data_IF_268138249833
#
_entry.id   IF_268138249833
#
_cell.length_a   1.000
_cell.length_b   1.000
_cell.length_c   1.000
_cell.angle_alpha   90.00
_cell.angle_beta   90.00
_cell.angle_gamma   90.00
#
_symmetry.space_group_name_H-M   'P 1'
#
loop_
_entity.id
_entity.type
_entity.pdbx_description
1 polymer ?
#
# COMPACT_ATOMS: atom_id res chain seq x y z
N UNK A 1 18.95 50.55 29.69
CA UNK A 1 18.05 50.34 28.46
C UNK A 1 18.35 49.49 27.33
N UNK A 2 17.88 47.99 27.14
CA UNK A 2 16.98 47.57 26.52
C UNK A 2 17.05 47.13 24.56
N UNK A 3 18.27 46.34 24.25
CA UNK A 3 17.79 45.98 22.97
C UNK A 3 18.36 44.90 22.45
N UNK A 4 19.64 44.50 22.90
CA UNK A 4 20.64 43.30 22.57
C UNK A 4 20.77 41.91 22.72
N UNK A 5 19.28 41.50 23.57
CA UNK A 5 19.40 39.77 24.05
C UNK A 5 18.30 39.37 23.47
N UNK A 6 17.69 39.25 22.52
CA UNK A 6 16.42 38.89 21.70
C UNK A 6 16.37 38.36 20.50
N UNK A 7 18.10 38.87 19.47
CA UNK A 7 18.20 37.98 18.26
C UNK A 7 18.87 36.72 18.83
N UNK A 8 19.83 36.02 19.86
CA UNK A 8 20.18 35.07 19.16
C UNK A 8 19.13 33.72 19.62
N UNK A 9 17.90 33.82 20.66
CA UNK A 9 16.72 33.22 20.40
C UNK A 9 16.28 32.58 18.92
N UNK A 10 16.25 34.01 17.96
CA UNK A 10 15.27 33.47 16.76
C UNK A 10 16.30 32.49 16.06
N UNK A 11 17.70 32.70 16.31
CA UNK A 11 18.67 31.80 14.90
C UNK A 11 18.35 30.25 15.76
N UNK A 12 17.71 29.67 16.87
CA UNK A 12 17.93 28.43 17.50
C UNK A 12 16.87 27.71 16.94
N UNK A 13 15.89 28.35 16.03
CA UNK A 13 14.48 27.33 15.98
C UNK A 13 14.74 27.24 14.25
N UNK A 14 15.77 27.27 13.74
CA UNK A 14 15.93 26.90 12.10
C UNK A 14 16.64 25.58 12.21
N UNK A 15 16.50 24.68 13.13
CA UNK A 15 17.44 23.85 12.80
C UNK A 15 16.87 22.42 13.38
N UNK A 16 15.63 22.44 13.70
CA UNK A 16 14.35 21.55 14.12
C UNK A 16 13.68 20.99 12.75
N UNK A 17 14.02 21.04 11.57
CA UNK A 17 13.35 20.46 10.54
C UNK A 17 13.62 18.84 10.96
N UNK A 18 12.67 18.58 11.82
CA UNK A 18 12.31 17.09 11.75
C UNK A 18 12.33 16.56 10.52
N UNK A 19 13.02 16.04 9.83
CA UNK A 19 13.06 14.88 9.02
C UNK A 19 11.54 14.65 8.85
N UNK A 20 10.84 14.96 7.43
CA UNK A 20 9.20 14.06 7.53
C UNK A 20 9.69 12.83 7.15
N UNK A 21 9.07 11.86 7.77
CA UNK A 21 9.50 10.44 7.69
C UNK A 21 8.75 10.38 6.22
N UNK A 22 9.56 9.64 5.42
CA UNK A 22 8.72 8.89 4.24
C UNK A 22 7.43 7.60 4.61
N UNK A 23 6.26 8.18 4.65
CA UNK A 23 5.54 7.14 4.68
C UNK A 23 5.11 6.31 3.18
N UNK A 24 5.16 4.75 3.75
CA UNK A 24 4.91 4.16 2.50
C UNK A 24 3.80 3.57 1.88
N UNK A 25 3.50 4.31 0.46
CA UNK A 25 2.30 4.55 0.32
C UNK A 25 2.06 3.39 -0.68
N UNK A 26 1.22 2.28 -0.94
CA UNK A 26 1.09 2.18 -2.15
C UNK A 26 -0.31 1.70 -2.84
N UNK A 27 -0.75 3.22 -3.54
CA UNK A 27 -1.83 3.34 -4.03
C UNK A 27 -2.45 3.06 -5.52
N UNK A 28 -3.79 2.37 -5.65
CA UNK A 28 -3.42 1.32 -6.59
C UNK A 28 -4.91 1.16 -6.74
N UNK A 29 -5.08 2.03 -8.46
CA UNK A 29 -6.54 1.21 -9.06
C UNK A 29 -6.75 -0.39 -10.14
N UNK A 30 -7.65 -0.89 -9.50
CA UNK A 30 -7.66 -2.26 -9.69
C UNK A 30 -8.64 -2.58 -10.29
N UNK A 31 -9.15 -4.24 -10.52
CA UNK A 31 -10.07 -5.13 -11.03
C UNK A 31 -10.10 -5.95 -10.57
N UNK A 32 -11.62 -6.58 -9.73
CA UNK A 32 -11.57 -7.94 -9.06
C UNK A 32 -12.43 -8.75 -9.39
N UNK A 33 -12.59 -9.79 -10.01
CA UNK A 33 -13.49 -10.62 -9.88
C UNK A 33 -13.84 -11.40 -8.97
N UNK A 34 -15.32 -10.88 -8.55
CA UNK A 34 -15.86 -11.69 -7.23
C UNK A 34 -16.33 -12.87 -7.39
N UNK A 35 -16.23 -13.62 -6.28
CA UNK A 35 -17.19 -15.14 -6.56
C UNK A 35 -18.37 -15.06 -6.26
N UNK A 36 -18.94 -16.06 -7.42
CA UNK A 36 -20.54 -15.85 -7.14
C UNK A 36 -21.25 -16.24 -5.99
N UNK A 37 -20.33 -17.04 -5.02
CA UNK A 37 -20.77 -17.45 -3.93
C UNK A 37 -19.49 -18.00 -2.76
N UNK A 38 -20.56 -18.23 -1.21
CA UNK A 38 -19.31 -18.57 -0.17
C UNK A 38 -18.58 -20.01 -0.71
N UNK A 39 -17.37 -19.82 -0.45
CA UNK A 39 -16.68 -21.05 -0.40
C UNK A 39 -16.01 -20.55 -1.69
N UNK A 40 -15.84 -20.00 -2.77
CA UNK A 40 -14.97 -19.55 -3.84
C UNK A 40 -13.90 -18.06 -3.56
N UNK A 41 -13.17 -18.23 -4.52
CA UNK A 41 -12.20 -17.32 -4.07
C UNK A 41 -12.47 -15.94 -5.55
N UNK A 42 -12.17 -14.69 -4.64
CA UNK A 42 -11.80 -13.48 -5.56
C UNK A 42 -10.75 -13.41 -6.14
N UNK A 43 -10.09 -13.22 -7.01
CA UNK A 43 -8.73 -11.97 -7.64
C UNK A 43 -9.00 -10.49 -8.31
N UNK A 44 -7.70 -10.00 -7.58
CA UNK A 44 -7.91 -8.94 -8.12
C UNK A 44 -6.80 -8.36 -8.77
N UNK A 45 -6.38 -7.38 -9.72
CA UNK A 45 -5.21 -7.17 -10.48
C UNK A 45 -5.61 -5.80 -10.36
N UNK A 46 -4.74 -5.03 -10.22
CA UNK A 46 -3.88 -3.74 -9.95
C UNK A 46 -2.87 -2.80 -10.36
N UNK A 47 -3.08 -1.90 -11.01
CA UNK A 47 -1.55 -0.80 -11.10
C UNK A 47 -1.34 -0.09 -10.41
N UNK A 48 -0.03 0.00 -9.28
CA UNK A 48 0.31 0.24 -8.27
C UNK A 48 0.35 2.00 -9.21
N UNK A 49 -0.61 3.12 -8.80
CA UNK A 49 -0.61 4.35 -8.64
C UNK A 49 0.02 5.97 -8.03
N UNK A 50 1.48 5.31 -7.34
CA UNK A 50 1.90 6.07 -6.49
C UNK A 50 2.28 7.43 -7.32
N UNK A 51 1.23 8.53 -6.82
CA UNK A 51 1.13 9.71 -8.01
C UNK A 51 2.79 10.95 -7.21
N UNK A 52 2.87 12.00 -7.08
CA UNK A 52 3.77 12.83 -6.95
C UNK A 52 3.87 12.43 -5.00
N UNK A 53 3.86 11.37 -5.06
CA UNK A 53 4.00 10.77 -3.15
C UNK A 53 5.91 11.22 -3.08
N UNK A 54 5.85 11.92 -1.08
CA UNK A 54 7.31 12.08 -0.75
C UNK A 54 7.61 10.37 -0.99
N UNK A 55 9.12 10.63 -1.51
CA UNK A 55 10.05 9.64 -1.63
C UNK A 55 9.78 9.08 -0.67
N UNK A 56 9.56 7.07 -1.07
CA UNK A 56 8.89 6.44 -0.49
C UNK A 56 10.19 5.19 -0.03
N UNK A 57 9.82 4.87 1.54
CA UNK A 57 10.98 3.92 2.22
C UNK A 57 11.53 2.85 0.90
N UNK A 58 10.52 2.56 0.25
CA UNK A 58 11.05 1.42 -0.84
C UNK A 58 11.54 2.35 -2.11
N UNK A 59 12.54 2.65 -2.50
CA UNK A 59 12.71 2.99 -3.94
C UNK A 59 12.22 2.51 -5.17
N UNK A 60 10.98 2.88 -5.26
CA UNK A 60 10.18 2.44 -6.20
C UNK A 60 10.94 3.26 -7.47
N UNK A 61 11.65 2.72 -8.69
CA UNK A 61 11.85 3.34 -9.73
C UNK A 61 10.44 3.46 -10.55
N UNK A 62 9.49 4.38 -10.68
CA UNK A 62 8.46 4.35 -11.65
C UNK A 62 9.27 5.01 -13.27
N UNK A 63 10.01 5.43 -13.27
CA UNK A 63 10.88 5.43 -14.49
C UNK A 63 10.78 4.48 -15.54
N UNK A 64 11.46 3.91 -14.75
CA UNK A 64 11.98 2.26 -15.59
C UNK A 64 10.99 1.12 -15.56
N UNK A 65 9.82 1.21 -14.39
CA UNK A 65 8.91 -0.12 -13.98
C UNK A 65 7.81 0.20 -14.06
N UNK A 66 7.01 -0.74 -14.25
CA UNK A 66 5.58 -0.54 -13.77
C UNK A 66 5.54 -1.93 -12.39
N UNK A 67 4.79 -1.24 -11.86
CA UNK A 67 4.28 -1.75 -10.45
C UNK A 67 2.97 -2.47 -10.45
N UNK A 68 2.79 -3.55 -10.19
CA UNK A 68 1.48 -4.38 -10.09
C UNK A 68 1.06 -5.00 -8.69
N UNK A 69 0.09 -5.18 -8.58
CA UNK A 69 -0.44 -5.77 -7.06
C UNK A 69 -1.42 -6.57 -7.30
N UNK A 70 -1.28 -8.28 -7.18
CA UNK A 70 -2.14 -9.03 -7.14
C UNK A 70 -2.90 -9.71 -5.95
N UNK A 71 -4.28 -10.07 -5.92
CA UNK A 71 -4.28 -10.58 -4.93
C UNK A 71 -5.20 -11.52 -5.08
N UNK A 72 -5.06 -12.66 -4.63
CA UNK A 72 -5.49 -13.83 -5.33
C UNK A 72 -5.86 -14.97 -4.18
N UNK A 73 -6.59 -16.20 -4.08
CA UNK A 73 -7.13 -16.70 -2.90
C UNK A 73 -8.38 -16.09 -2.31
N UNK A 74 -8.70 -15.04 -2.45
CA UNK A 74 -9.32 -14.57 -0.92
C UNK A 74 -10.97 -15.27 -1.61
N UNK A 75 -10.63 -16.29 -0.71
CA UNK A 75 -12.16 -17.12 -0.51
C UNK A 75 -13.26 -16.41 0.85
N UNK A 76 -14.32 -16.40 -0.12
CA UNK A 76 -15.23 -15.13 0.84
C UNK A 76 -16.32 -16.54 1.54
N UNK A 77 -16.08 -15.95 3.00
CA UNK A 77 -16.84 -16.92 3.95
C UNK A 77 -18.15 -16.94 4.04
N UNK A 78 -18.91 -15.66 4.16
CA UNK A 78 -19.72 -15.01 4.30
C UNK A 78 -20.44 -14.31 3.05
N UNK A 79 -21.64 -14.22 2.39
CA UNK A 79 -22.15 -13.26 1.18
C UNK A 79 -23.11 -12.52 2.27
N UNK A 80 -23.40 -10.85 1.94
CA UNK A 80 -23.52 -10.18 2.04
C UNK A 80 -23.69 -8.65 1.81
N UNK A 81 -24.84 -7.67 2.56
CA UNK A 81 -24.36 -6.59 2.52
C UNK A 81 -23.06 -5.93 2.66
N UNK A 82 -22.46 -6.61 3.81
CA UNK A 82 -21.04 -7.20 4.30
C UNK A 82 -21.00 -8.26 4.28
N UNK A 83 -19.64 -9.03 2.89
CA UNK A 83 -19.18 -10.20 3.09
C UNK A 83 -17.87 -10.09 3.86
N UNK A 84 -17.58 -11.29 4.22
CA UNK A 84 -16.19 -11.73 4.78
C UNK A 84 -15.38 -12.68 4.05
N UNK A 85 -14.20 -12.73 3.94
CA UNK A 85 -12.82 -13.00 3.13
C UNK A 85 -11.98 -13.67 4.14
N UNK A 86 -11.30 -14.80 3.95
CA UNK A 86 -9.87 -15.29 4.15
C UNK A 86 -9.08 -16.06 3.22
N UNK A 87 -8.10 -16.29 3.63
CA UNK A 87 -7.01 -16.61 2.62
C UNK A 87 -6.09 -15.75 1.54
N UNK A 88 -6.36 -15.01 1.25
CA UNK A 88 -5.85 -14.03 0.56
C UNK A 88 -4.49 -13.96 0.32
N UNK A 89 -3.80 -14.43 -1.02
CA UNK A 89 -2.39 -13.80 -0.96
C UNK A 89 -2.08 -12.60 -1.97
N UNK A 90 -1.53 -12.15 -1.53
CA UNK A 90 -0.54 -10.56 -1.84
C UNK A 90 0.80 -10.59 -2.55
N UNK A 91 0.56 -10.33 -3.79
CA UNK A 91 2.20 -9.89 -4.22
C UNK A 91 2.30 -8.77 -5.26
N UNK A 92 2.95 -7.66 -4.72
CA UNK A 92 3.50 -6.65 -5.83
C UNK A 92 4.69 -6.87 -6.79
N UNK A 93 4.43 -6.94 -7.54
CA UNK A 93 5.34 -7.37 -8.99
C UNK A 93 5.70 -5.82 -9.46
N UNK A 94 7.39 -6.16 -10.02
CA UNK A 94 8.18 -4.92 -10.71
C UNK A 94 8.23 -5.30 -12.02
N UNK A 95 7.86 -4.94 -12.97
CA UNK A 95 8.28 -5.42 -14.33
C UNK A 95 8.10 -4.29 -15.13
N UNK A 96 9.44 -4.44 -15.89
CA UNK A 96 10.01 -3.43 -17.39
C UNK A 96 9.68 -4.01 -18.46
N UNK A 97 9.25 -5.10 -19.02
CA UNK A 97 8.99 -5.45 -20.51
C UNK A 97 7.56 -5.78 -20.41
N UNK A 98 6.65 -5.66 -19.73
CA UNK A 98 5.21 -5.89 -20.61
C UNK A 98 4.31 -5.02 -19.47
N UNK A 99 3.71 -3.77 -20.50
CA UNK A 99 3.00 -2.99 -19.64
C UNK A 99 1.30 -4.28 -19.22
N UNK A 100 1.28 -3.72 -17.77
CA UNK A 100 -0.11 -4.33 -17.48
C UNK A 100 -1.38 -4.18 -18.20
N UNK A 101 -1.85 -4.85 -18.45
CA UNK A 101 -3.34 -5.32 -19.17
C UNK A 101 -4.64 -5.88 -18.92
N UNK A 102 -6.03 -5.11 -18.46
CA UNK A 102 -6.79 -5.90 -17.74
C UNK A 102 -7.23 -6.87 -18.89
N UNK A 103 -6.94 -6.73 -20.04
CA UNK A 103 -7.27 -7.81 -21.29
C UNK A 103 -6.66 -8.97 -21.20
N UNK A 104 -5.47 -9.08 -20.42
CA UNK A 104 -4.48 -10.01 -20.44
C UNK A 104 -4.25 -10.47 -19.06
N UNK A 105 -4.99 -10.65 -18.33
CA UNK A 105 -4.55 -10.76 -16.87
C UNK A 105 -2.75 -11.24 -15.90
N UNK A 106 -1.89 -12.43 -16.46
CA UNK A 106 -1.15 -12.92 -16.88
C UNK A 106 -0.23 -11.33 -16.64
N UNK A 107 -0.26 -10.66 -17.55
CA UNK A 107 0.48 -9.25 -17.56
C UNK A 107 0.31 -8.55 -16.36
N UNK A 108 0.29 -8.79 -15.12
CA UNK A 108 -0.05 -8.24 -13.56
C UNK A 108 0.96 -9.27 -12.83
N UNK A 109 1.54 -10.30 -13.32
CA UNK A 109 2.46 -10.98 -12.33
C UNK A 109 3.72 -12.06 -13.54
N UNK A 110 3.75 -11.02 -14.52
CA UNK A 110 5.24 -11.83 -15.31
C UNK A 110 6.31 -11.19 -14.90
N UNK A 111 6.10 -9.93 -14.14
CA UNK A 111 6.98 -9.05 -13.35
C UNK A 111 8.05 -10.26 -12.44
N UNK A 112 8.67 -9.37 -11.73
CA UNK A 112 9.92 -9.59 -10.11
C UNK A 112 8.65 -9.67 -9.17
N UNK A 113 8.80 -10.63 -8.31
CA UNK A 113 7.55 -10.32 -7.25
C UNK A 113 8.69 -9.63 -6.32
N UNK A 114 8.37 -8.00 -5.89
CA UNK A 114 9.40 -7.36 -5.17
C UNK A 114 9.07 -7.30 -3.31
N UNK A 115 7.39 -7.55 -3.59
CA UNK A 115 6.87 -7.77 -1.84
C UNK A 115 6.03 -9.00 -2.24
N UNK A 116 5.59 -10.18 -1.64
CA UNK A 116 4.17 -10.86 -0.96
C UNK A 116 4.12 -10.87 0.12
N UNK A 117 2.82 -11.58 0.62
CA UNK A 117 2.49 -11.85 1.81
C UNK A 117 0.55 -12.06 1.68
N UNK A 118 0.03 -12.27 3.11
CA UNK A 118 -1.29 -12.50 3.19
C UNK A 118 -2.36 -11.37 3.91
N UNK A 119 -3.16 -11.46 2.78
CA UNK A 119 -4.30 -10.62 3.61
C UNK A 119 -4.88 -11.35 4.15
N UNK A 120 -5.01 -10.74 5.48
CA UNK A 120 -6.03 -11.43 6.50
C UNK A 120 -7.34 -10.15 6.55
N UNK A 121 -8.38 -11.10 7.40
CA UNK A 121 -9.58 -11.14 7.60
C UNK A 121 -10.09 -9.57 6.62
N UNK A 122 -10.40 -9.75 5.67
CA UNK A 122 -10.67 -8.99 4.15
C UNK A 122 -12.21 -8.56 4.91
N UNK A 123 -12.65 -7.72 4.78
CA UNK A 123 -14.11 -7.49 5.12
C UNK A 123 -14.48 -6.66 4.01
N UNK A 124 -15.75 -6.41 2.74
CA UNK A 124 -16.36 -6.06 1.95
C UNK A 124 -17.67 -5.82 2.42
N UNK A 125 -18.03 -4.27 2.38
CA UNK A 125 -19.13 -3.96 2.66
C UNK A 125 -19.91 -2.78 1.46
N UNK A 126 -20.96 -3.50 0.53
CA UNK A 126 -21.93 -2.24 -0.34
C UNK A 126 -22.26 -1.42 0.41
N UNK A 127 -22.64 -0.41 0.28
CA UNK A 127 -23.52 1.17 0.51
C UNK A 127 -24.61 1.30 -0.29
N UNK A 128 -24.72 1.08 -1.65
CA UNK A 128 -25.71 1.12 -2.60
C UNK A 128 -25.17 -0.79 -3.29
N UNK A 129 -26.35 -0.48 -4.50
CA UNK A 129 -25.76 -1.26 -5.79
C UNK A 129 -24.42 -1.09 -6.19
N UNK A 130 -24.22 -0.19 -6.47
CA UNK A 130 -22.51 0.11 -7.15
C UNK A 130 -21.73 0.60 -6.40
N UNK A 131 -21.62 0.99 -4.82
CA UNK A 131 -20.86 1.45 -4.30
C UNK A 131 -20.43 1.07 -3.50
N UNK A 132 -19.88 0.46 -2.81
CA UNK A 132 -18.81 0.32 -1.28
C UNK A 132 -17.44 0.45 -0.72
N UNK A 133 -16.83 -0.13 0.19
CA UNK A 133 -15.81 -0.27 0.70
C UNK A 133 -15.29 -1.46 1.38
N UNK A 134 -14.06 -1.42 1.06
CA UNK A 134 -13.58 -2.77 1.32
C UNK A 134 -11.94 -2.80 2.80
N UNK A 135 -12.02 -3.35 3.13
CA UNK A 135 -10.66 -3.60 4.65
C UNK A 135 -10.12 -4.56 4.70
N UNK A 136 -8.98 -4.64 4.73
CA UNK A 136 -8.12 -5.51 5.78
C UNK A 136 -6.82 -5.59 6.07
N UNK A 137 -6.20 -6.21 6.60
CA UNK A 137 -4.49 -6.31 6.37
C UNK A 137 -3.84 -6.94 5.93
N UNK A 138 -2.34 -6.69 5.49
CA UNK A 138 -0.99 -7.21 4.71
C UNK A 138 -0.59 -7.36 6.01
N UNK A 139 0.37 -8.80 5.89
CA UNK A 139 1.03 -8.82 6.30
C UNK A 139 2.54 -9.79 5.46
N UNK A 140 3.44 -8.98 5.14
CA UNK A 140 4.33 -9.13 4.04
C UNK A 140 5.12 -10.11 4.69
N UNK A 141 5.40 -11.60 4.03
CA UNK A 141 6.55 -12.49 4.33
C UNK A 141 7.51 -12.76 3.05
N UNK A 142 7.40 -12.17 2.02
CA UNK A 142 8.38 -12.40 1.05
C UNK A 142 8.58 -11.39 -0.18
N UNK A 143 9.23 -11.70 -1.11
CA UNK A 143 10.04 -10.49 -1.97
C UNK A 143 11.27 -10.50 -2.34
N UNK A 144 11.86 -9.80 -2.95
CA UNK A 144 13.28 -9.49 -2.87
C UNK A 144 13.56 -7.88 -2.50
N UNK A 145 12.25 -6.96 -2.46
CA UNK A 145 12.81 -5.95 -1.40
C UNK A 145 11.83 -6.09 0.34
N UNK A 146 11.64 -6.94 0.94
CA UNK A 146 11.10 -7.34 1.99
C UNK A 146 11.88 -7.13 3.07
N UNK A 147 13.51 -7.06 2.99
CA UNK A 147 14.61 -7.08 4.26
C UNK A 147 15.09 -5.36 3.99
N UNK A 148 14.11 -4.67 2.98
CA UNK A 148 14.36 -3.10 2.99
C UNK A 148 13.55 -2.59 4.37
N UNK A 149 11.93 -3.40 4.40
CA UNK A 149 11.25 -3.18 5.64
C UNK A 149 11.92 -3.44 6.87
N UNK A 150 12.05 -2.86 7.76
CA UNK A 150 12.38 -3.01 8.93
C UNK A 150 11.65 -4.59 9.83
N UNK A 151 11.62 -5.54 10.80
CA UNK A 151 10.76 -6.36 10.92
C UNK A 151 9.97 -5.84 11.58
N UNK A 152 9.14 -4.71 12.12
CA UNK A 152 8.41 -4.33 13.13
C UNK A 152 7.35 -3.81 12.22
N UNK A 153 7.68 -3.76 10.62
CA UNK A 153 6.79 -3.04 9.68
C UNK A 153 6.46 -3.86 8.38
N UNK A 154 6.81 -5.36 9.27
CA UNK A 154 6.42 -6.18 7.53
C UNK A 154 4.71 -6.97 7.89
N UNK A 155 4.46 -6.64 9.24
CA UNK A 155 3.01 -6.32 9.72
C UNK A 155 2.21 -5.83 9.61
N UNK A 156 0.57 -6.29 9.31
CA UNK A 156 -0.23 -5.23 9.52
C UNK A 156 -0.66 -4.30 8.85
N UNK A 157 -0.46 -4.18 7.73
CA UNK A 157 0.00 -2.86 6.90
C UNK A 157 -1.81 -2.65 6.02
N UNK A 158 -2.32 -1.59 6.57
CA UNK A 158 -3.95 -1.59 6.72
C UNK A 158 -4.19 -1.88 4.88
N UNK A 159 -5.19 -2.18 4.42
CA UNK A 159 -5.37 -2.60 2.65
C UNK A 159 -6.86 -2.40 3.13
N UNK A 160 -7.07 -0.72 1.73
CA UNK A 160 -8.21 -0.05 2.49
C UNK A 160 -8.45 0.05 0.54
N UNK A 161 -9.81 0.01 0.76
CA UNK A 161 -10.58 -0.06 -1.34
C UNK A 161 -11.98 0.87 -1.02
N UNK A 162 -12.15 1.92 -1.92
CA UNK A 162 -13.42 2.11 -2.30
C UNK A 162 -14.13 0.89 -3.41
N UNK A 163 -14.81 0.57 -3.74
CA UNK A 163 -15.47 -0.39 -4.48
C UNK A 163 -16.08 0.02 -5.64
N UNK A 164 -16.59 -0.15 -6.67
CA UNK A 164 -17.36 0.66 -7.57
C UNK A 164 -17.69 -0.67 -8.65
N UNK A 165 -19.18 -0.59 -8.64
CA UNK A 165 -19.59 -1.64 -10.19
C UNK A 165 -20.54 -0.78 -10.81
N UNK A 166 -19.82 0.38 -11.15
CA UNK A 166 -20.54 1.08 -12.53
C UNK A 166 -19.68 0.50 -13.22
N UNK A 167 -20.91 0.32 -14.47
CA UNK A 167 -20.28 -0.75 -15.80
C UNK A 167 -19.62 0.26 -16.27
N UNK A 168 -19.05 2.04 -16.44
CA UNK A 168 -18.22 2.75 -17.02
C UNK A 168 -17.04 2.70 -16.18
N UNK A 169 -16.61 1.95 -15.33
CA UNK A 169 -15.69 1.99 -14.60
C UNK A 169 -15.05 0.47 -14.13
N UNK A 170 -15.73 -0.26 -14.67
CA UNK A 170 -15.17 -2.05 -14.69
C UNK A 170 -15.33 -2.75 -16.03
N UNK A 171 -14.21 -2.85 -16.02
CA UNK A 171 -13.59 -3.52 -16.99
C UNK A 171 -14.16 -4.66 -17.62
N UNK A 172 -14.18 -5.14 -18.94
CA UNK A 172 -14.68 -6.39 -19.19
C UNK A 172 -14.36 -7.70 -18.98
N UNK A 173 -15.07 -8.58 -18.29
CA UNK A 173 -14.73 -9.70 -17.55
C UNK A 173 -14.31 -9.57 -16.30
N UNK A 174 -14.82 -8.29 -15.40
CA UNK A 174 -14.38 -7.91 -14.42
C UNK A 174 -15.91 -7.91 -13.46
N UNK A 175 -15.90 -8.24 -12.11
CA UNK A 175 -17.57 -7.60 -11.21
C UNK A 175 -16.98 -5.93 -10.54
N UNK A 176 -15.68 -5.93 -10.28
CA UNK A 176 -15.71 -4.64 -9.47
C UNK A 176 -14.45 -3.71 -10.19
N UNK A 177 -14.65 -2.40 -9.74
CA UNK A 177 -13.02 -1.49 -9.58
C UNK A 177 -12.89 -0.98 -8.20
N UNK A 178 -11.88 -1.29 -7.54
CA UNK A 178 -11.39 -1.23 -6.09
C UNK A 178 -10.47 0.12 -6.78
N UNK A 179 -10.37 1.08 -6.38
CA UNK A 179 -9.57 2.36 -5.67
C UNK A 179 -9.16 2.37 -4.22
N UNK A 180 -7.91 1.64 -4.33
CA UNK A 180 -7.33 1.36 -2.99
C UNK A 180 -5.95 1.90 -2.58
N UNK A 181 -5.59 1.47 -1.37
CA UNK A 181 -4.21 1.93 -0.58
C UNK A 181 -3.16 0.69 0.34
N UNK A 182 -2.32 0.18 0.22
CA UNK A 182 -2.04 -0.36 1.04
C UNK A 182 -0.60 0.65 1.92
N UNK A 183 -0.51 0.97 3.41
CA UNK A 183 0.06 1.50 3.65
C UNK A 183 0.99 0.81 4.94
N UNK A 184 1.50 1.51 5.94
CA UNK A 184 2.16 0.89 7.20
C UNK A 184 1.14 1.71 7.97
N UNK A 185 1.26 0.70 9.69
CA UNK A 185 0.76 1.58 10.87
C UNK A 185 0.82 2.50 11.28
N UNK A 186 2.19 2.62 11.14
CA UNK A 186 2.97 3.86 11.63
C UNK A 186 4.07 4.56 10.51
N UNK A 187 4.42 5.41 10.99
CA UNK A 187 5.54 6.08 10.17
C UNK A 187 6.64 5.43 10.07
N UNK A 188 7.04 4.67 8.62
CA UNK A 188 8.59 4.03 8.88
C UNK A 188 9.61 5.30 8.85
N UNK A 189 9.60 5.83 10.47
CA UNK A 189 10.84 6.26 10.89
C UNK A 189 12.24 5.55 10.30
N UNK A 190 13.01 6.19 9.92
CA UNK A 190 14.94 5.21 9.78
C UNK A 190 14.57 5.39 10.87
N UNK A 191 15.48 4.20 11.30
CA UNK A 191 15.94 3.65 12.66
C UNK A 191 17.34 4.58 13.10
N UNK A 192 17.02 5.90 13.42
CA UNK A 192 18.39 6.54 13.98
C UNK A 192 18.92 5.41 14.65
N UNK A 193 20.36 5.66 14.63
CA UNK A 193 21.25 4.46 14.85
C UNK A 193 21.84 5.14 15.96
N UNK A 194 21.97 6.55 16.39
CA UNK A 194 22.13 7.41 17.50
C UNK A 194 21.18 7.71 18.32
N UNK A 195 21.32 7.89 19.51
CA UNK A 195 20.96 7.72 20.93
C UNK A 195 20.71 9.24 20.93
N UNK A 196 19.71 9.83 21.57
CA UNK A 196 19.05 11.53 21.85
C UNK A 196 20.62 11.85 22.19
N UNK A 197 21.24 11.58 23.20
CA UNK A 197 22.56 11.84 23.87
C UNK A 197 23.91 11.97 23.07
N UNK A 198 23.82 11.02 21.98
CA UNK A 198 24.92 10.94 20.82
C UNK A 198 24.88 12.20 20.16
N UNK A 199 23.35 12.92 19.59
CA UNK A 199 23.26 13.45 19.04
C UNK A 199 23.23 14.94 19.48
N UNK A 200 22.88 15.07 20.82
CA UNK A 200 23.54 15.82 21.29
C UNK A 200 25.26 16.13 21.71
N UNK A 201 25.88 14.86 21.79
CA UNK A 201 27.22 15.01 22.14
C UNK A 201 27.97 15.97 20.63
N UNK A 202 27.62 15.74 19.77
CA UNK A 202 28.01 16.41 18.30
C UNK A 202 27.90 17.74 18.32
N UNK A 203 26.95 18.32 19.57
CA UNK A 203 26.67 19.92 19.32
C UNK A 203 27.77 20.67 20.16
N UNK A 204 28.29 20.25 20.68
CA UNK A 204 29.33 21.03 21.56
C UNK A 204 30.81 20.91 21.20
#
# INVERSE_FOLDING_TARGET
MTKTTLTLLLLGHLAFAASASAVQLFDFDAQAVMPAGTGSAAVVYGRIVNGSAVATPLPLDFANYEYTIVVTGLVQDTAGATSLFSGGAVAIHQDAATSADWATPSSFSDGTVILSGTLAAFQRTMLTATLGSGAGAVDWTGGTMLNLLAPADQTGWPFLTSVSRAASQVQPGYSERWDGKVEPREEVVSTERRSWSELKAGYR
#
